data_IF_959959722871
#
_entry.id   IF_959959722871
#
_cell.length_a   1.000
_cell.length_b   1.000
_cell.length_c   1.000
_cell.angle_alpha   90.00
_cell.angle_beta   90.00
_cell.angle_gamma   90.00
#
_symmetry.space_group_name_H-M   'P 1'
#
loop_
_entity.id
_entity.type
_entity.pdbx_description
1 polymer ?
#
# COMPACT_ATOMS: atom_id res chain seq x y z
N UNK A 1 22.74 -25.56 55.71
CA UNK A 1 24.41 -25.26 55.93
C UNK A 1 24.83 -24.12 54.99
N UNK A 2 25.15 -22.78 55.50
CA UNK A 2 26.44 -22.71 56.26
C UNK A 2 27.15 -23.18 55.38
N UNK A 3 27.54 -22.19 54.93
CA UNK A 3 29.05 -21.12 55.09
C UNK A 3 29.00 -20.32 53.78
N UNK A 4 29.34 -18.37 54.10
CA UNK A 4 30.80 -18.11 54.33
C UNK A 4 30.60 -16.98 54.90
N UNK A 5 31.24 -16.53 56.40
CA UNK A 5 31.58 -15.27 57.39
C UNK A 5 32.84 -14.76 56.58
N UNK A 6 33.20 -13.58 56.36
CA UNK A 6 34.09 -12.69 57.23
C UNK A 6 34.50 -11.68 56.76
N UNK A 7 34.69 -10.12 57.42
CA UNK A 7 34.88 -10.15 58.66
C UNK A 7 35.12 -8.50 59.04
N UNK A 8 34.20 -8.28 60.10
CA UNK A 8 34.77 -6.80 61.32
C UNK A 8 35.13 -5.63 60.89
N UNK A 9 34.62 -4.47 61.16
CA UNK A 9 34.47 -3.60 62.79
C UNK A 9 35.53 -2.62 62.44
N UNK A 10 34.70 -1.49 62.38
CA UNK A 10 35.85 -0.22 62.92
C UNK A 10 34.99 0.83 63.24
N UNK A 11 34.41 0.98 64.60
CA UNK A 11 34.49 1.67 65.79
C UNK A 11 33.78 3.23 65.31
N UNK A 12 32.86 3.30 66.71
CA UNK A 12 32.51 4.56 66.71
C UNK A 12 32.82 5.79 67.50
N UNK A 13 33.12 7.20 67.32
CA UNK A 13 32.60 8.17 68.80
C UNK A 13 32.05 9.05 67.92
N UNK A 14 30.99 9.31 68.66
CA UNK A 14 30.44 10.30 69.95
C UNK A 14 30.89 11.82 69.50
N UNK A 15 29.45 12.57 70.85
CA UNK A 15 29.83 14.00 71.22
C UNK A 15 29.12 15.10 69.55
N UNK A 16 28.54 16.07 69.90
CA UNK A 16 27.75 16.99 71.32
C UNK A 16 26.38 18.19 70.32
N UNK A 17 25.84 17.80 71.21
CA UNK A 17 25.23 19.09 71.39
C UNK A 17 25.05 20.22 72.18
N UNK A 18 25.70 21.49 71.96
CA UNK A 18 25.52 22.64 72.32
C UNK A 18 24.44 23.59 71.69
N UNK A 19 23.58 24.17 72.63
CA UNK A 19 22.93 25.63 73.00
C UNK A 19 23.16 26.81 72.28
N UNK A 20 22.04 27.04 71.94
CA UNK A 20 22.30 28.57 71.56
C UNK A 20 22.97 29.85 72.20
N UNK A 21 23.09 30.55 70.93
CA UNK A 21 23.75 31.81 71.33
C UNK A 21 22.85 33.20 69.98
N UNK A 22 22.39 33.64 71.06
CA UNK A 22 22.08 35.50 70.28
C UNK A 22 23.01 35.85 69.40
N UNK A 23 22.63 36.61 68.42
CA UNK A 23 23.68 37.45 68.05
C UNK A 23 22.86 38.34 66.38
N UNK A 24 23.04 39.60 67.15
CA UNK A 24 22.65 40.69 66.42
C UNK A 24 22.18 40.54 64.95
N UNK A 25 21.10 41.23 64.12
CA UNK A 25 21.53 41.87 62.75
C UNK A 25 22.19 43.45 62.57
N UNK A 26 23.43 42.98 61.53
CA UNK A 26 24.16 43.66 60.97
C UNK A 26 23.46 44.54 59.89
N UNK A 27 23.35 45.83 60.24
CA UNK A 27 22.63 46.72 59.50
C UNK A 27 23.65 46.26 58.19
N UNK A 28 23.57 46.48 56.90
CA UNK A 28 23.73 46.98 55.77
C UNK A 28 23.49 48.54 55.13
N UNK A 29 24.49 49.06 55.65
CA UNK A 29 24.55 50.35 54.75
C UNK A 29 25.24 50.01 53.29
N UNK A 30 24.06 51.04 52.76
CA UNK A 30 24.30 50.82 51.16
C UNK A 30 25.82 51.35 51.03
N UNK A 31 26.34 50.74 49.62
CA UNK A 31 27.25 51.40 48.76
C UNK A 31 26.68 51.09 47.21
N UNK A 32 26.38 52.06 46.66
CA UNK A 32 25.81 52.03 45.13
C UNK A 32 27.34 51.89 44.59
N UNK A 33 26.74 50.29 43.65
CA UNK A 33 27.96 50.61 42.20
C UNK A 33 27.79 49.34 41.36
N UNK A 34 27.21 49.75 40.51
CA UNK A 34 26.94 49.28 39.34
C UNK A 34 27.38 48.00 38.76
N UNK A 35 28.08 46.74 39.34
CA UNK A 35 28.95 45.80 39.09
C UNK A 35 28.09 44.63 38.97
N UNK A 36 26.82 44.34 39.19
CA UNK A 36 25.88 43.19 39.16
C UNK A 36 25.56 43.38 37.77
N UNK A 37 24.76 44.49 37.27
CA UNK A 37 24.41 44.61 35.96
C UNK A 37 25.37 44.17 34.73
N UNK A 38 26.50 44.05 34.78
CA UNK A 38 27.03 43.96 33.90
C UNK A 38 27.48 42.65 33.64
N UNK A 39 27.69 42.44 34.77
CA UNK A 39 28.09 40.96 35.02
C UNK A 39 26.88 39.95 34.93
N UNK A 40 25.36 40.01 35.02
CA UNK A 40 24.22 39.29 34.50
C UNK A 40 24.17 39.44 33.00
N UNK A 41 24.33 40.48 32.83
CA UNK A 41 24.38 40.29 31.06
C UNK A 41 25.33 39.87 30.09
N UNK A 42 26.37 39.11 30.64
CA UNK A 42 27.51 38.01 30.00
C UNK A 42 26.95 36.89 30.18
N UNK A 43 26.09 36.51 30.81
CA UNK A 43 26.26 35.00 31.50
C UNK A 43 25.13 33.90 31.03
N UNK A 44 23.99 35.16 30.36
CA UNK A 44 22.59 34.56 29.97
C UNK A 44 22.71 35.02 28.07
N UNK A 45 23.11 33.75 27.24
CA UNK A 45 22.78 33.81 25.89
C UNK A 45 21.65 33.72 25.68
N UNK A 46 20.65 34.61 25.01
CA UNK A 46 18.95 34.86 24.93
C UNK A 46 18.36 33.34 24.76
N UNK A 47 18.88 32.07 24.46
CA UNK A 47 18.39 31.35 23.88
C UNK A 47 17.52 30.33 25.13
N UNK A 48 17.40 30.17 26.29
CA UNK A 48 17.36 29.14 26.96
C UNK A 48 16.49 30.23 28.14
N UNK A 49 15.26 30.41 28.34
CA UNK A 49 14.42 31.33 29.18
C UNK A 49 13.48 29.98 30.19
N UNK A 50 13.86 29.76 30.88
CA UNK A 50 13.55 28.99 32.02
C UNK A 50 13.06 29.92 32.88
N UNK A 51 12.20 29.44 33.96
CA UNK A 51 11.29 30.27 34.43
C UNK A 51 11.74 30.82 35.70
N UNK A 52 13.61 30.36 35.88
CA UNK A 52 14.54 30.87 36.66
C UNK A 52 14.72 32.20 36.06
N UNK A 53 15.78 32.24 34.29
CA UNK A 53 16.02 33.13 34.36
C UNK A 53 15.03 34.61 34.22
N UNK A 54 13.77 34.52 34.13
CA UNK A 54 12.71 35.49 33.90
C UNK A 54 12.87 35.83 35.92
N UNK A 55 12.67 35.22 36.75
CA UNK A 55 13.42 35.79 37.80
C UNK A 55 14.27 36.62 38.03
N UNK A 56 15.17 36.23 37.53
CA UNK A 56 16.80 36.85 37.57
C UNK A 56 16.59 38.28 36.70
N UNK A 57 16.14 38.08 35.82
CA UNK A 57 15.58 39.71 34.84
C UNK A 57 15.27 40.59 35.35
N UNK A 58 13.72 39.71 36.57
CA UNK A 58 12.83 40.83 36.85
C UNK A 58 13.39 41.31 38.14
N UNK A 59 14.39 40.22 39.10
CA UNK A 59 15.34 41.08 40.40
C UNK A 59 16.11 42.45 39.49
N UNK A 60 16.72 42.61 38.26
CA UNK A 60 17.26 43.35 38.12
C UNK A 60 16.76 44.20 37.27
N UNK A 61 15.53 44.42 36.68
CA UNK A 61 15.29 45.40 35.71
C UNK A 61 13.81 46.08 36.36
N UNK A 62 13.27 45.47 37.53
CA UNK A 62 12.26 45.86 38.28
C UNK A 62 10.67 46.28 37.41
N UNK A 63 10.51 45.80 36.43
CA UNK A 63 8.80 45.83 35.85
C UNK A 63 7.76 46.22 36.65
N UNK A 64 6.96 47.02 35.88
CA UNK A 64 5.46 47.14 36.61
C UNK A 64 4.93 45.78 36.31
N UNK A 65 4.10 45.51 37.34
CA UNK A 65 3.47 44.74 37.43
C UNK A 65 2.43 43.75 36.21
N UNK A 66 2.00 45.20 35.56
CA UNK A 66 1.32 45.04 34.13
C UNK A 66 2.28 44.30 33.09
N UNK A 67 3.93 44.75 32.85
CA UNK A 67 4.66 44.52 31.86
C UNK A 67 5.59 42.92 32.36
N UNK A 68 5.21 42.86 33.60
CA UNK A 68 5.35 41.10 34.24
C UNK A 68 4.27 40.17 33.44
N UNK A 69 3.10 40.85 33.39
CA UNK A 69 2.00 40.37 32.82
C UNK A 69 1.97 39.61 32.08
N UNK A 70 2.24 40.72 30.86
CA UNK A 70 2.06 40.61 29.43
C UNK A 70 2.86 40.22 29.18
N UNK A 71 4.66 40.36 29.72
CA UNK A 71 5.62 38.95 29.00
C UNK A 71 5.20 37.61 29.55
N UNK A 72 4.82 37.61 30.98
CA UNK A 72 4.10 36.23 31.40
C UNK A 72 3.31 35.35 30.64
N UNK A 73 2.46 36.28 29.98
CA UNK A 73 1.38 35.32 28.81
C UNK A 73 2.01 35.04 27.37
N UNK A 74 2.97 35.93 27.29
CA UNK A 74 3.93 35.97 25.98
C UNK A 74 4.90 34.57 25.89
N UNK A 75 5.27 34.41 27.01
CA UNK A 75 6.09 32.80 27.05
C UNK A 75 5.40 31.97 27.43
N UNK A 76 4.11 31.83 27.96
CA UNK A 76 3.52 30.82 27.83
C UNK A 76 2.24 30.57 27.18
N UNK A 77 2.45 31.50 25.88
CA UNK A 77 1.82 31.46 24.31
C UNK A 77 2.76 30.60 23.48
N UNK A 78 4.12 31.07 24.00
CA UNK A 78 5.04 30.52 23.22
C UNK A 78 5.71 29.21 23.81
N UNK A 79 5.66 28.42 24.77
CA UNK A 79 5.97 27.15 25.44
C UNK A 79 4.52 26.51 24.86
N UNK A 80 3.24 26.65 24.75
CA UNK A 80 2.23 25.95 24.31
C UNK A 80 2.53 25.89 22.67
N UNK A 81 2.85 26.48 22.28
CA UNK A 81 3.38 26.85 20.43
C UNK A 81 4.22 25.62 20.45
N UNK A 82 5.68 25.55 21.01
CA UNK A 82 6.15 24.73 21.61
C UNK A 82 6.50 23.60 22.01
N UNK A 83 5.14 22.75 22.61
CA UNK A 83 4.69 21.99 22.86
C UNK A 83 3.71 21.33 21.55
N UNK A 84 3.33 21.77 20.77
CA UNK A 84 2.57 21.66 19.59
C UNK A 84 4.11 20.88 18.54
N UNK A 85 4.81 21.87 18.55
CA UNK A 85 5.73 21.69 17.27
C UNK A 85 6.36 20.15 18.38
N UNK A 86 6.45 19.85 19.07
CA UNK A 86 7.34 18.95 20.00
C UNK A 86 6.20 17.76 19.64
N UNK A 87 5.25 17.58 19.58
CA UNK A 87 4.17 16.83 19.49
C UNK A 87 4.46 15.99 18.33
N UNK A 88 4.00 16.97 17.46
CA UNK A 88 4.19 16.64 16.08
C UNK A 88 5.32 16.28 15.39
N UNK A 89 6.54 16.37 16.15
CA UNK A 89 7.80 15.77 15.96
C UNK A 89 7.91 14.39 16.04
N UNK A 90 7.07 14.31 17.63
CA UNK A 90 7.02 13.06 17.80
C UNK A 90 6.14 12.20 17.24
N UNK A 91 4.95 12.54 16.97
CA UNK A 91 4.14 12.07 15.93
C UNK A 91 4.31 11.35 14.93
N UNK A 92 4.81 12.26 13.87
CA UNK A 92 5.83 11.73 12.73
C UNK A 92 6.80 10.34 12.89
N UNK A 93 7.72 10.60 13.90
CA UNK A 93 8.40 9.79 13.99
C UNK A 93 8.54 8.55 14.72
N UNK A 94 6.89 8.66 15.82
CA UNK A 94 6.53 7.30 15.81
C UNK A 94 6.37 6.90 14.97
N UNK A 95 5.23 7.57 14.13
CA UNK A 95 4.04 6.75 12.73
C UNK A 95 5.44 5.82 12.08
N UNK A 96 6.59 6.96 11.53
CA UNK A 96 7.42 5.97 10.67
C UNK A 96 8.19 5.19 11.22
N UNK A 97 8.44 5.27 12.50
CA UNK A 97 9.10 3.77 13.51
C UNK A 97 8.37 2.72 13.22
N UNK A 98 7.45 2.77 13.80
CA UNK A 98 5.93 1.43 13.60
C UNK A 98 5.65 0.85 12.34
N UNK A 99 5.63 1.68 11.51
CA UNK A 99 4.95 1.71 10.05
C UNK A 99 6.19 0.73 9.30
N UNK A 100 7.59 0.84 9.86
CA UNK A 100 8.49 0.68 8.57
C UNK A 100 8.59 -1.11 9.43
N UNK A 101 7.93 -1.68 10.58
CA UNK A 101 8.19 -2.82 11.18
C UNK A 101 7.40 -3.40 10.10
N UNK A 102 6.57 -3.12 8.98
CA UNK A 102 5.71 -3.93 8.37
C UNK A 102 6.09 -4.10 7.04
N UNK A 103 7.57 -3.41 7.45
CA UNK A 103 8.04 -4.28 5.84
C UNK A 103 8.74 -5.55 5.74
N UNK A 104 8.56 -6.55 6.86
CA UNK A 104 8.67 -7.71 7.00
C UNK A 104 7.57 -7.87 6.00
N UNK A 105 6.41 -7.83 6.20
CA UNK A 105 5.08 -8.47 5.48
C UNK A 105 5.39 -7.77 4.10
N UNK A 106 5.43 -7.17 3.65
CA UNK A 106 6.24 -6.91 2.55
C UNK A 106 7.25 -7.68 1.51
N UNK A 107 8.18 -7.75 2.28
CA UNK A 107 8.99 -9.15 2.23
C UNK A 107 8.69 -10.52 2.47
N UNK A 108 8.23 -10.80 2.77
CA UNK A 108 7.31 -12.66 3.26
C UNK A 108 6.76 -12.13 1.72
N UNK A 109 5.62 -11.34 1.70
CA UNK A 109 5.01 -11.71 0.46
C UNK A 109 5.56 -11.47 -0.78
N UNK A 110 6.43 -10.53 -0.92
CA UNK A 110 7.62 -10.98 -2.33
C UNK A 110 8.16 -12.45 -2.32
N UNK A 111 9.11 -12.81 -1.03
CA UNK A 111 9.58 -14.32 -1.19
C UNK A 111 8.86 -15.10 -1.38
N UNK A 112 7.22 -15.29 -0.93
CA UNK A 112 6.30 -16.43 -0.86
C UNK A 112 5.86 -16.20 -3.01
N UNK A 113 6.10 -14.73 -3.22
CA UNK A 113 5.31 -14.77 -5.25
C UNK A 113 6.12 -14.49 -5.99
N UNK A 114 7.59 -14.38 -5.50
CA UNK A 114 8.76 -13.65 -6.95
C UNK A 114 8.88 -15.35 -7.56
N UNK A 115 8.73 -15.39 -8.48
CA UNK A 115 9.44 -16.44 -9.46
C UNK A 115 10.29 -16.09 -10.60
N UNK A 116 11.54 -16.65 -10.67
CA UNK A 116 12.34 -16.32 -10.92
C UNK A 116 12.40 -16.71 -12.67
N UNK A 117 12.27 -15.40 -13.44
CA UNK A 117 12.34 -15.32 -14.85
C UNK A 117 12.92 -16.78 -15.68
N UNK A 118 14.49 -16.00 -14.80
CA UNK A 118 15.80 -16.78 -15.68
C UNK A 118 16.21 -18.42 -15.03
N UNK A 119 15.42 -19.14 -14.46
CA UNK A 119 15.59 -20.05 -13.92
C UNK A 119 14.17 -21.03 -14.95
N UNK A 120 12.96 -20.19 -14.97
CA UNK A 120 12.00 -20.93 -15.74
C UNK A 120 12.50 -21.09 -17.22
N UNK A 121 13.39 -20.04 -17.92
CA UNK A 121 13.56 -19.99 -19.22
C UNK A 121 14.77 -20.72 -19.57
N UNK A 122 15.60 -21.02 -18.28
CA UNK A 122 17.27 -21.23 -18.91
C UNK A 122 16.75 -22.94 -19.38
N UNK A 123 15.61 -23.65 -19.14
CA UNK A 123 15.71 -24.61 -19.70
C UNK A 123 14.97 -24.68 -21.24
N UNK A 124 14.28 -23.96 -21.59
CA UNK A 124 13.96 -23.65 -22.76
C UNK A 124 14.66 -23.44 -23.60
N UNK A 125 15.68 -22.45 -23.27
CA UNK A 125 17.29 -21.75 -23.83
C UNK A 125 17.97 -22.70 -23.81
N UNK A 126 18.46 -24.00 -23.22
CA UNK A 126 19.02 -25.26 -23.17
C UNK A 126 18.41 -25.95 -24.28
N UNK A 127 16.84 -26.17 -24.96
CA UNK A 127 16.48 -27.67 -25.23
C UNK A 127 17.17 -26.97 -26.64
N UNK A 128 17.53 -28.08 -27.14
CA UNK A 128 18.28 -28.49 -27.94
C UNK A 128 17.94 -29.13 -29.51
N UNK A 129 16.48 -29.81 -28.86
CA UNK A 129 15.29 -30.64 -29.86
C UNK A 129 13.75 -30.63 -29.30
N UNK A 130 13.46 -30.61 -30.13
CA UNK A 130 11.72 -30.21 -30.24
C UNK A 130 10.99 -30.91 -28.70
N UNK A 131 11.34 -31.71 -28.69
CA UNK A 131 10.64 -32.53 -27.60
C UNK A 131 10.89 -32.14 -26.34
N UNK A 132 12.22 -31.62 -25.91
CA UNK A 132 12.94 -31.20 -24.45
C UNK A 132 12.16 -29.57 -24.71
N UNK A 133 12.25 -28.98 -25.88
CA UNK A 133 11.46 -27.35 -25.51
C UNK A 133 10.26 -28.02 -25.31
N UNK A 134 9.47 -28.29 -25.84
CA UNK A 134 7.85 -28.46 -25.51
C UNK A 134 8.02 -28.94 -24.25
N UNK A 135 8.33 -29.64 -23.41
CA UNK A 135 8.80 -30.02 -22.10
C UNK A 135 9.18 -29.35 -20.83
N UNK A 136 10.10 -28.08 -21.45
CA UNK A 136 10.40 -27.21 -20.60
C UNK A 136 9.48 -25.97 -20.76
N UNK A 137 8.88 -25.61 -22.00
CA UNK A 137 7.78 -25.08 -22.20
C UNK A 137 6.54 -25.39 -21.47
N UNK A 138 6.43 -26.83 -21.17
CA UNK A 138 5.21 -27.25 -20.41
C UNK A 138 5.51 -26.41 -18.92
N UNK A 139 6.52 -27.44 -18.63
CA UNK A 139 7.45 -27.17 -17.18
C UNK A 139 7.13 -25.61 -16.71
N UNK A 140 7.29 -25.31 -17.55
CA UNK A 140 7.69 -23.35 -17.22
C UNK A 140 6.17 -22.72 -16.94
N UNK A 141 5.54 -23.24 -17.86
CA UNK A 141 3.67 -22.69 -17.24
C UNK A 141 3.50 -23.20 -16.06
N UNK A 142 3.48 -24.48 -15.90
CA UNK A 142 2.99 -25.77 -14.47
C UNK A 142 3.70 -24.99 -13.03
N UNK A 143 5.48 -24.51 -13.43
CA UNK A 143 5.91 -23.56 -12.60
C UNK A 143 5.25 -21.86 -12.02
N UNK A 144 5.00 -21.53 -12.85
CA UNK A 144 4.46 -19.97 -13.02
C UNK A 144 2.52 -20.48 -12.29
N UNK A 145 2.16 -21.55 -12.99
CA UNK A 145 0.54 -21.50 -12.28
C UNK A 145 0.53 -22.39 -10.97
N UNK A 146 2.11 -22.85 -10.35
CA UNK A 146 1.84 -23.63 -8.89
C UNK A 146 2.04 -22.54 -8.58
N UNK A 147 2.95 -21.52 -8.47
CA UNK A 147 3.45 -19.82 -7.72
C UNK A 147 2.11 -19.12 -7.60
N UNK A 148 1.31 -19.04 -8.64
CA UNK A 148 0.10 -18.55 -8.86
C UNK A 148 -0.89 -19.09 -7.84
N UNK A 149 -1.05 -19.89 -8.05
CA UNK A 149 -1.82 -21.42 -6.94
C UNK A 149 -1.85 -21.34 -5.68
N UNK A 150 -0.96 -21.37 -5.21
CA UNK A 150 -0.22 -21.93 -3.57
C UNK A 150 -0.62 -20.51 -2.32
N UNK A 151 -1.57 -20.01 -3.00
CA UNK A 151 -1.64 -17.93 -2.96
C UNK A 151 -3.09 -17.69 -3.25
N UNK A 152 -3.78 -18.46 -4.14
CA UNK A 152 -5.15 -18.18 -3.85
C UNK A 152 -5.80 -18.58 -2.62
N UNK A 153 -6.47 -18.12 -1.73
CA UNK A 153 -7.16 -18.56 -0.73
C UNK A 153 -8.51 -18.11 -0.95
N UNK A 154 -9.84 -18.68 -0.71
CA UNK A 154 -11.22 -18.26 -0.46
C UNK A 154 -11.14 -17.28 0.55
N UNK A 155 -11.80 -16.15 0.19
CA UNK A 155 -12.03 -15.19 1.42
C UNK A 155 -11.34 -13.87 1.04
N UNK A 156 -10.77 -12.99 2.43
CA UNK A 156 -9.71 -11.98 2.36
C UNK A 156 -8.88 -11.68 1.11
N UNK A 157 -8.63 -10.93 0.91
CA UNK A 157 -7.21 -10.81 -0.14
C UNK A 157 -6.01 -10.98 0.51
N UNK A 158 -5.16 -10.49 0.13
CA UNK A 158 -3.15 -10.48 0.42
C UNK A 158 -3.48 -8.77 0.84
N UNK A 159 -3.93 -8.24 0.14
CA UNK A 159 -4.28 -6.48 0.22
C UNK A 159 -4.80 -6.02 1.30
N UNK A 160 -6.26 -7.03 1.86
CA UNK A 160 -6.87 -7.08 3.08
C UNK A 160 -6.33 -7.53 4.34
N UNK A 161 -5.45 -8.58 3.93
CA UNK A 161 -4.74 -9.36 5.31
C UNK A 161 -3.74 -7.82 5.53
N UNK A 162 -3.20 -7.20 4.84
CA UNK A 162 -2.09 -6.51 4.92
C UNK A 162 -2.99 -5.35 5.62
N UNK A 163 -3.86 -4.98 5.16
CA UNK A 163 -4.28 -3.61 5.69
C UNK A 163 -4.89 -4.31 7.17
N UNK A 164 -5.42 -5.39 7.64
CA UNK A 164 -6.11 -5.45 9.10
C UNK A 164 -4.71 -5.69 9.83
N UNK A 165 -3.21 -5.77 9.14
CA UNK A 165 -2.24 -6.13 10.18
C UNK A 165 -1.66 -4.02 10.26
N UNK A 166 -2.11 -3.27 8.95
CA UNK A 166 -1.66 -1.83 9.21
C UNK A 166 -2.60 -1.21 10.31
N UNK A 167 -3.63 -1.64 10.31
CA UNK A 167 -4.66 -0.90 11.16
C UNK A 167 -4.75 -1.55 12.38
N UNK A 168 -4.13 -2.78 12.71
CA UNK A 168 -4.20 -3.28 14.11
C UNK A 168 -2.44 -2.70 14.40
N UNK A 169 -1.68 -1.71 13.77
CA UNK A 169 -0.75 -1.15 14.24
C UNK A 169 -1.25 0.31 14.70
N UNK A 170 -1.75 0.72 13.73
CA UNK A 170 -2.47 2.48 13.82
C UNK A 170 -3.07 2.18 15.22
N UNK A 171 -3.74 1.33 15.82
CA UNK A 171 -4.61 1.40 16.85
C UNK A 171 -3.64 1.23 18.07
N UNK A 172 -2.47 0.23 17.95
CA UNK A 172 -1.81 0.77 19.01
C UNK A 172 -0.61 1.77 19.18
N UNK A 173 -0.54 2.03 18.27
CA UNK A 173 0.54 3.66 18.38
C UNK A 173 -0.48 4.84 18.36
N UNK A 174 -2.02 4.73 18.05
CA UNK A 174 -2.64 5.69 18.68
C UNK A 174 -3.34 5.95 20.08
N UNK A 175 -3.47 4.94 21.03
CA UNK A 175 -3.62 4.75 22.12
C UNK A 175 -2.21 5.42 23.00
N UNK A 176 -1.12 5.26 22.18
CA UNK A 176 0.28 5.62 22.91
C UNK A 176 0.74 7.02 22.53
N UNK A 177 -0.31 7.70 21.44
CA UNK A 177 -0.13 9.34 20.70
C UNK A 177 -1.29 10.13 21.94
N UNK A 178 -2.29 9.03 21.82
CA UNK A 178 -3.50 10.05 22.73
C UNK A 178 -3.39 10.14 24.19
N UNK A 179 -2.58 9.52 24.72
CA UNK A 179 -2.17 9.65 25.82
C UNK A 179 -0.93 10.63 26.30
N UNK A 180 -0.26 10.53 25.55
CA UNK A 180 1.00 11.67 25.87
C UNK A 180 0.40 12.72 24.55
N UNK A 181 -0.44 13.21 24.09
CA UNK A 181 -1.41 14.47 23.53
C UNK A 181 -2.36 14.97 24.81
N UNK A 182 -2.78 13.44 25.62
CA UNK A 182 -4.03 13.90 27.04
C UNK A 182 -2.93 14.75 28.12
N UNK A 183 -1.58 14.12 27.89
CA UNK A 183 -0.51 14.74 28.93
C UNK A 183 -0.54 15.96 28.49
N UNK A 184 0.09 16.53 27.20
CA UNK A 184 0.37 17.66 27.09
C UNK A 184 -0.61 18.51 27.03
N UNK A 185 -2.30 18.27 26.64
CA UNK A 185 -3.13 19.33 26.77
C UNK A 185 -3.62 19.31 28.60
N UNK A 186 -3.24 18.63 29.40
CA UNK A 186 -3.09 19.34 30.93
C UNK A 186 -2.20 19.86 31.07
N UNK A 187 -1.16 19.64 30.50
CA UNK A 187 0.31 20.51 30.89
C UNK A 187 0.52 22.51 30.25
N UNK A 188 -0.14 21.92 29.23
CA UNK A 188 -0.71 23.73 28.36
C UNK A 188 -2.18 24.04 29.19
N UNK A 189 -2.93 23.43 29.95
CA UNK A 189 -4.05 24.02 30.57
C UNK A 189 -3.37 24.34 31.91
N UNK A 190 -2.45 23.92 32.75
CA UNK A 190 -1.70 24.52 33.78
C UNK A 190 -1.64 25.95 33.62
N UNK A 191 -0.85 26.29 32.32
CA UNK A 191 -0.41 27.70 31.61
C UNK A 191 -1.61 28.87 32.28
N UNK A 192 -3.01 28.44 32.20
CA UNK A 192 -3.87 29.16 31.77
C UNK A 192 -4.18 30.01 33.15
N UNK A 193 -3.71 29.63 34.19
CA UNK A 193 -3.56 30.00 35.41
C UNK A 193 -2.47 31.27 36.24
N UNK A 194 -2.86 32.21 36.39
CA UNK A 194 -1.93 33.79 36.66
C UNK A 194 -2.09 33.68 38.44
N UNK A 195 -0.56 34.34 38.63
CA UNK A 195 -0.70 34.56 39.90
C UNK A 195 -1.45 35.36 40.72
N UNK A 196 -2.10 35.63 41.39
CA UNK A 196 -3.24 36.40 42.14
C UNK A 196 -2.16 37.62 43.28
N UNK A 197 -2.22 39.04 42.57
CA UNK A 197 -1.66 39.83 43.92
C UNK A 197 -2.82 40.27 44.87
N UNK A 198 -1.86 41.27 45.78
CA UNK A 198 -2.74 41.20 46.95
C UNK A 198 -3.24 42.56 45.53
N UNK A 199 -4.51 42.32 47.13
CA UNK A 199 -5.73 43.31 47.11
C UNK A 199 -6.35 43.45 45.24
N UNK A 200 -6.41 42.30 44.86
CA UNK A 200 -6.96 42.38 43.62
C UNK A 200 -6.27 43.22 42.26
N UNK A 201 -5.54 43.61 42.72
CA UNK A 201 -4.73 44.60 41.72
C UNK A 201 -4.15 43.89 40.63
N UNK A 202 -4.61 44.75 39.20
CA UNK A 202 -4.65 43.50 37.76
C UNK A 202 -5.48 42.55 37.56
N UNK A 203 -6.78 42.73 38.56
CA UNK A 203 -7.65 41.66 37.98
C UNK A 203 -8.20 41.73 36.79
N UNK A 204 -8.74 42.49 36.31
CA UNK A 204 -8.81 42.52 34.76
C UNK A 204 -7.96 42.48 34.19
N UNK A 205 -6.91 42.52 34.22
CA UNK A 205 -5.86 42.42 33.02
C UNK A 205 -5.67 41.22 33.18
N UNK A 206 -5.56 40.28 34.30
CA UNK A 206 -5.12 38.92 34.69
C UNK A 206 -6.29 38.06 33.95
N UNK A 207 -7.52 38.58 34.10
CA UNK A 207 -8.51 37.84 33.64
C UNK A 207 -8.53 37.88 31.67
N UNK A 208 -8.11 38.98 31.51
CA UNK A 208 -7.76 39.50 29.56
C UNK A 208 -6.67 38.41 29.18
N UNK A 209 -5.48 38.03 30.11
CA UNK A 209 -4.16 37.29 29.63
C UNK A 209 -4.55 35.79 30.25
N UNK A 210 -5.43 35.69 31.24
CA UNK A 210 -5.65 34.20 31.01
C UNK A 210 -6.78 33.78 29.96
N UNK A 211 -7.75 34.41 29.42
CA UNK A 211 -8.51 34.38 28.79
C UNK A 211 -8.09 34.17 26.83
N UNK A 212 -6.77 34.70 27.13
CA UNK A 212 -5.78 34.70 25.80
C UNK A 212 -5.28 33.81 25.51
N UNK A 213 -4.83 32.96 27.18
CA UNK A 213 -3.85 31.92 27.22
C UNK A 213 -4.74 30.64 26.84
N UNK A 214 -5.93 30.75 27.40
CA UNK A 214 -7.11 29.17 27.44
C UNK A 214 -7.40 29.35 25.63
N UNK A 215 -7.60 30.12 25.18
CA UNK A 215 -7.67 30.04 23.67
C UNK A 215 -6.50 29.19 23.16
N UNK A 216 -5.51 30.05 23.31
CA UNK A 216 -4.31 29.56 23.03
C UNK A 216 -3.86 27.83 23.28
N UNK A 217 -5.07 27.61 24.43
CA UNK A 217 -4.11 26.11 24.74
C UNK A 217 -5.76 25.21 23.74
N UNK A 218 -6.85 25.71 23.84
CA UNK A 218 -7.58 24.71 23.22
C UNK A 218 -7.39 24.79 21.52
N UNK A 219 -6.90 25.77 21.08
CA UNK A 219 -6.37 25.58 19.34
C UNK A 219 -5.53 24.83 19.26
N UNK A 220 -4.43 24.76 20.19
CA UNK A 220 -3.26 23.83 20.45
C UNK A 220 -3.93 22.15 20.37
N UNK A 221 -4.80 21.79 21.34
CA UNK A 221 -5.52 20.43 21.55
C UNK A 221 -5.59 20.21 20.26
N UNK A 222 -6.72 21.22 19.62
CA UNK A 222 -7.25 21.13 18.25
C UNK A 222 -6.30 20.57 17.07
N UNK A 223 -5.36 21.48 17.37
CA UNK A 223 -3.88 21.15 16.21
C UNK A 223 -3.61 19.87 16.34
N UNK A 224 -3.15 19.75 17.69
CA UNK A 224 -2.51 18.15 17.82
C UNK A 224 -3.14 17.27 17.05
N UNK A 225 -4.54 16.88 18.15
CA UNK A 225 -5.62 16.51 17.43
C UNK A 225 -5.76 15.81 15.77
N UNK A 226 -5.68 17.10 15.29
CA UNK A 226 -6.04 17.11 13.58
C UNK A 226 -4.19 16.64 13.24
N UNK A 227 -3.08 16.94 13.65
CA UNK A 227 -2.09 16.61 13.01
C UNK A 227 -1.67 14.96 13.27
N UNK A 228 -2.25 14.68 14.28
CA UNK A 228 -2.35 13.11 14.13
C UNK A 228 -2.98 12.45 13.35
N UNK A 229 -4.41 12.84 13.69
CA UNK A 229 -5.00 12.37 12.81
C UNK A 229 -4.19 12.47 10.92
N UNK A 230 -4.00 13.47 10.64
CA UNK A 230 -3.54 13.67 9.19
C UNK A 230 -1.99 12.81 8.94
N UNK A 231 -1.35 12.52 10.09
CA UNK A 231 -0.27 11.71 10.13
C UNK A 231 -0.20 10.49 10.23
N UNK A 232 -1.27 9.95 10.69
CA UNK A 232 -1.95 8.62 10.37
C UNK A 232 -2.19 8.24 8.61
N UNK A 233 -3.50 9.15 8.49
CA UNK A 233 -3.69 8.89 7.21
C UNK A 233 -2.62 8.73 5.93
N UNK A 234 -1.69 9.71 6.20
CA UNK A 234 -0.36 9.79 5.04
C UNK A 234 0.30 8.60 5.65
N UNK A 235 0.19 8.26 6.33
CA UNK A 235 1.24 6.69 7.04
C UNK A 235 0.72 5.75 6.44
N UNK A 236 -0.50 5.57 6.68
CA UNK A 236 -1.44 4.54 6.19
C UNK A 236 -1.53 4.21 4.41
N UNK A 237 -1.53 5.41 3.86
CA UNK A 237 -1.50 5.78 2.49
C UNK A 237 -0.31 5.00 2.22
N UNK A 238 1.29 5.78 2.58
CA UNK A 238 2.16 5.33 2.52
C UNK A 238 2.54 3.90 2.12
N UNK A 239 1.99 2.78 3.15
CA UNK A 239 2.07 1.76 3.23
C UNK A 239 1.10 1.16 2.56
N UNK A 240 -0.32 1.38 1.93
CA UNK A 240 -0.45 0.56 1.30
C UNK A 240 -0.08 0.66 -0.12
N UNK A 241 0.32 2.37 -0.32
CA UNK A 241 0.73 1.92 -1.83
C UNK A 241 1.99 1.41 -1.93
N UNK A 242 2.90 1.04 -0.96
CA UNK A 242 4.30 0.25 -1.00
C UNK A 242 3.91 -1.17 -1.73
N UNK A 243 2.43 -1.62 -0.64
CA UNK A 243 2.18 -2.73 -0.87
C UNK A 243 1.54 -3.02 -2.54
N UNK A 244 1.26 -2.02 -2.59
CA UNK A 244 0.04 -2.33 -3.88
C UNK A 244 1.35 -2.13 -4.73
N UNK A 245 2.57 -1.80 -4.95
CA UNK A 245 3.22 -2.02 -5.95
C UNK A 245 3.66 -3.03 -6.31
N UNK A 246 4.46 -3.47 -4.76
CA UNK A 246 4.99 -4.87 -4.96
C UNK A 246 3.77 -6.03 -5.10
N UNK A 247 2.37 -6.01 -4.79
CA UNK A 247 1.45 -6.66 -5.82
C UNK A 247 1.52 -6.60 -7.22
N UNK A 248 1.84 -5.41 -7.92
CA UNK A 248 1.40 -5.25 -9.06
C UNK A 248 2.94 -5.54 -9.92
N UNK A 249 4.05 -5.67 -9.42
CA UNK A 249 5.27 -6.59 -9.93
C UNK A 249 5.30 -7.51 -9.61
N UNK A 250 5.26 -8.10 -8.81
CA UNK A 250 5.17 -9.40 -9.05
C UNK A 250 4.06 -10.19 -10.03
N UNK A 251 2.59 -9.46 -10.25
CA UNK A 251 1.38 -9.22 -11.52
C UNK A 251 2.28 -9.40 -12.69
N UNK A 252 2.89 -8.24 -13.14
CA UNK A 252 3.80 -8.02 -14.45
C UNK A 252 5.04 -9.39 -14.28
N UNK A 253 5.77 -9.94 -13.24
CA UNK A 253 6.64 -10.71 -12.91
C UNK A 253 6.13 -12.07 -14.23
N UNK A 254 4.88 -12.42 -13.99
CA UNK A 254 4.08 -13.27 -14.02
C UNK A 254 3.46 -13.43 -15.47
N UNK A 255 2.99 -12.23 -16.11
CA UNK A 255 2.59 -11.88 -17.28
C UNK A 255 3.85 -12.02 -18.14
N UNK A 256 5.08 -11.29 -17.84
CA UNK A 256 6.22 -10.71 -18.65
C UNK A 256 6.46 -12.34 -18.79
N UNK A 257 7.24 -13.23 -17.97
CA UNK A 257 7.72 -14.39 -18.14
C UNK A 257 6.56 -15.57 -18.63
N UNK A 258 4.87 -15.36 -18.83
CA UNK A 258 4.23 -16.18 -19.46
C UNK A 258 4.85 -16.05 -21.08
N UNK A 259 4.45 -14.41 -21.55
CA UNK A 259 4.74 -13.74 -22.45
C UNK A 259 5.99 -14.35 -23.46
N UNK A 260 7.15 -14.22 -22.29
CA UNK A 260 8.76 -14.92 -23.02
C UNK A 260 8.71 -16.23 -22.80
N UNK A 261 8.10 -17.16 -22.55
CA UNK A 261 7.66 -18.63 -22.99
C UNK A 261 7.55 -18.79 -23.84
N UNK A 262 6.94 -18.20 -24.40
CA UNK A 262 5.94 -18.21 -25.88
C UNK A 262 7.07 -17.35 -27.10
N UNK A 263 7.25 -15.90 -26.69
CA UNK A 263 8.16 -15.34 -26.97
C UNK A 263 9.77 -15.84 -27.95
N UNK A 264 10.12 -16.67 -26.88
CA UNK A 264 11.49 -17.59 -27.06
C UNK A 264 11.17 -18.67 -27.04
N UNK A 265 9.85 -19.51 -27.65
CA UNK A 265 9.48 -20.89 -28.20
C UNK A 265 9.01 -20.84 -29.51
N UNK A 266 8.42 -19.65 -29.98
CA UNK A 266 7.98 -19.84 -31.36
C UNK A 266 9.53 -19.71 -32.44
N UNK A 267 10.53 -18.94 -32.30
CA UNK A 267 11.63 -18.79 -32.93
C UNK A 267 12.16 -20.27 -33.11
N UNK A 268 12.42 -20.42 -32.10
CA UNK A 268 13.08 -22.12 -31.83
C UNK A 268 12.35 -23.25 -32.49
N UNK A 269 11.13 -23.38 -32.33
CA UNK A 269 10.56 -24.13 -32.98
C UNK A 269 10.41 -23.99 -34.81
N UNK A 270 10.16 -22.70 -35.67
CA UNK A 270 10.27 -22.11 -36.37
C UNK A 270 11.76 -22.77 -37.02
N UNK A 271 12.93 -22.15 -36.56
CA UNK A 271 14.06 -23.11 -36.76
C UNK A 271 14.01 -24.24 -37.10
N UNK A 272 13.93 -25.13 -36.05
CA UNK A 272 13.70 -26.45 -35.84
C UNK A 272 13.14 -27.17 -36.83
N UNK A 273 11.88 -26.47 -36.73
CA UNK A 273 11.04 -27.47 -38.00
C UNK A 273 10.88 -27.35 -39.66
N UNK A 274 11.77 -25.64 -39.55
CA UNK A 274 12.01 -25.29 -41.24
C UNK A 274 10.54 -24.48 -41.61
N UNK A 275 9.62 -23.87 -40.65
CA UNK A 275 8.81 -23.02 -40.66
C UNK A 275 8.43 -22.21 -41.38
N UNK A 276 7.77 -21.68 -41.97
CA UNK A 276 7.84 -19.89 -42.99
C UNK A 276 7.66 -18.79 -41.67
N UNK A 277 8.85 -17.40 -42.31
CA UNK A 277 8.86 -16.53 -41.48
C UNK A 277 6.95 -15.93 -40.84
N UNK A 278 6.00 -16.02 -40.95
CA UNK A 278 4.71 -15.93 -40.85
C UNK A 278 4.17 -16.73 -39.36
N UNK A 279 5.46 -17.80 -38.65
CA UNK A 279 4.77 -18.28 -37.73
C UNK A 279 5.52 -17.71 -36.68
N UNK A 280 4.55 -16.85 -35.98
CA UNK A 280 5.02 -16.04 -35.07
C UNK A 280 4.26 -16.09 -33.93
N UNK A 281 4.23 -15.80 -32.69
CA UNK A 281 3.39 -15.73 -31.52
C UNK A 281 2.54 -14.47 -31.86
N UNK A 282 0.85 -14.31 -31.31
CA UNK A 282 -0.61 -13.72 -31.44
C UNK A 282 -1.13 -14.05 -30.70
N UNK A 283 -0.59 -14.28 -28.94
CA UNK A 283 -1.47 -13.91 -27.89
C UNK A 283 -2.16 -12.26 -27.42
N UNK A 284 -0.79 -11.52 -28.13
CA UNK A 284 -1.39 -10.09 -28.02
C UNK A 284 -2.24 -9.81 -28.45
N UNK A 285 -2.89 -10.42 -29.87
CA UNK A 285 -4.25 -9.78 -30.31
C UNK A 285 -5.20 -10.68 -30.07
N UNK A 286 -6.51 -9.97 -30.14
CA UNK A 286 -7.81 -10.34 -29.87
C UNK A 286 -7.83 -11.90 -30.88
N UNK A 287 -8.31 -12.56 -31.32
CA UNK A 287 -8.67 -13.40 -32.26
C UNK A 287 -10.08 -12.70 -33.00
N UNK A 288 -9.84 -12.99 -34.25
CA UNK A 288 -11.11 -12.83 -34.95
C UNK A 288 -11.99 -13.95 -34.87
N UNK A 289 -13.30 -14.12 -35.81
CA UNK A 289 -14.35 -14.64 -35.51
C UNK A 289 -14.25 -16.01 -37.00
N UNK A 290 -13.11 -15.20 -38.24
CA UNK A 290 -12.66 -15.71 -39.14
C UNK A 290 -12.53 -16.90 -39.01
N UNK A 291 -12.03 -17.26 -38.19
CA UNK A 291 -11.45 -19.13 -38.46
C UNK A 291 -12.66 -20.06 -38.14
N UNK A 292 -13.38 -19.39 -36.58
CA UNK A 292 -14.13 -20.20 -35.96
C UNK A 292 -15.77 -20.44 -37.60
N UNK A 293 -15.91 -19.38 -38.17
CA UNK A 293 -16.95 -18.98 -39.09
C UNK A 293 -16.61 -20.06 -40.40
N UNK A 294 -15.56 -20.85 -39.85
CA UNK A 294 -15.15 -21.98 -41.45
C UNK A 294 -15.65 -23.11 -41.02
N UNK A 295 -15.62 -23.54 -40.05
CA UNK A 295 -16.18 -24.55 -39.31
C UNK A 295 -17.42 -25.19 -39.24
N UNK A 296 -18.17 -26.22 -39.67
CA UNK A 296 -19.46 -26.56 -39.84
C UNK A 296 -19.85 -26.64 -38.22
N UNK A 297 -21.38 -26.72 -37.91
CA UNK A 297 -21.70 -26.98 -36.98
C UNK A 297 -21.51 -28.23 -36.20
N UNK A 298 -21.04 -29.94 -36.68
CA UNK A 298 -21.05 -30.82 -35.90
C UNK A 298 -19.31 -30.58 -35.51
N UNK A 299 -17.97 -29.97 -36.58
CA UNK A 299 -16.75 -29.40 -35.72
C UNK A 299 -17.08 -29.04 -34.47
N UNK A 300 -18.18 -28.00 -34.20
CA UNK A 300 -17.99 -27.14 -32.84
C UNK A 300 -18.86 -28.15 -31.90
N UNK A 301 -19.17 -29.06 -32.60
CA UNK A 301 -20.00 -30.17 -31.24
C UNK A 301 -18.72 -30.65 -30.13
N UNK A 302 -19.42 -30.77 -29.25
CA UNK A 302 -18.37 -31.39 -27.91
C UNK A 302 -17.25 -32.81 -28.54
N UNK A 303 -16.11 -32.50 -28.31
CA UNK A 303 -15.11 -33.63 -29.03
C UNK A 303 -13.99 -33.82 -28.37
N UNK A 304 -13.10 -34.73 -28.76
CA UNK A 304 -11.92 -35.32 -27.87
C UNK A 304 -10.98 -34.04 -28.44
N UNK A 305 -9.91 -33.72 -26.91
CA UNK A 305 -8.93 -33.01 -27.52
C UNK A 305 -7.56 -33.72 -28.11
N UNK A 306 -6.99 -32.82 -28.50
CA UNK A 306 -5.57 -33.34 -29.60
C UNK A 306 -5.03 -33.77 -28.47
N UNK A 307 -3.96 -34.93 -28.92
CA UNK A 307 -3.39 -35.48 -27.46
C UNK A 307 -2.33 -34.75 -26.39
N UNK A 308 -1.97 -34.74 -25.87
CA UNK A 308 -0.88 -33.78 -25.47
C UNK A 308 -1.27 -32.41 -24.88
N UNK A 309 -2.71 -31.78 -25.19
CA UNK A 309 -3.06 -30.65 -25.27
C UNK A 309 -3.77 -30.22 -24.00
N UNK A 310 -4.09 -31.66 -23.34
CA UNK A 310 -4.72 -31.46 -21.61
C UNK A 310 -4.01 -30.63 -20.89
N UNK A 311 -2.66 -30.62 -21.06
CA UNK A 311 -1.53 -30.00 -20.07
C UNK A 311 -1.59 -28.40 -20.51
N UNK A 312 -2.27 -28.14 -21.82
CA UNK A 312 -2.72 -26.65 -21.75
C UNK A 312 -3.39 -25.84 -21.06
N UNK A 313 -4.68 -27.25 -20.83
CA UNK A 313 -6.09 -26.34 -20.22
C UNK A 313 -5.81 -26.61 -18.90
N UNK A 314 -4.38 -27.14 -18.61
CA UNK A 314 -4.87 -28.02 -16.72
C UNK A 314 -4.92 -27.51 -15.95
N UNK A 315 -6.16 -27.47 -15.20
CA UNK A 315 -6.72 -26.48 -13.72
C UNK A 315 -7.24 -25.16 -14.04
N UNK A 316 -7.73 -25.47 -15.61
CA UNK A 316 -8.74 -24.00 -16.20
C UNK A 316 -9.89 -24.42 -16.08
N UNK A 317 -10.52 -23.64 -16.44
CA UNK A 317 -12.14 -23.66 -16.95
C UNK A 317 -12.39 -24.31 -18.10
N UNK A 318 -11.36 -24.00 -18.81
CA UNK A 318 -11.79 -24.26 -20.15
C UNK A 318 -11.81 -25.66 -20.80
N UNK A 319 -10.83 -26.46 -20.01
CA UNK A 319 -10.51 -28.06 -20.86
C UNK A 319 -12.39 -28.50 -20.63
N UNK A 320 -12.76 -28.02 -19.74
CA UNK A 320 -14.05 -28.93 -19.16
C UNK A 320 -15.22 -28.32 -20.34
N UNK A 321 -15.01 -26.97 -20.81
CA UNK A 321 -15.70 -25.88 -21.72
C UNK A 321 -15.80 -26.59 -23.25
N UNK A 322 -14.57 -26.93 -23.45
CA UNK A 322 -14.19 -27.61 -24.92
C UNK A 322 -14.47 -28.94 -24.74
N UNK A 323 -14.58 -29.71 -23.87
CA UNK A 323 -14.95 -31.22 -23.94
C UNK A 323 -16.22 -31.29 -23.60
N UNK A 324 -17.49 -30.46 -23.31
CA UNK A 324 -18.79 -30.40 -22.85
C UNK A 324 -19.58 -29.85 -23.70
N UNK A 325 -19.22 -28.43 -24.43
CA UNK A 325 -20.08 -27.42 -24.81
C UNK A 325 -20.56 -27.80 -26.42
N UNK A 326 -21.55 -27.19 -26.74
CA UNK A 326 -21.75 -27.01 -28.93
C UNK A 326 -21.31 -25.90 -28.59
N UNK A 327 -20.08 -25.79 -28.91
CA UNK A 327 -20.51 -24.16 -29.64
C UNK A 327 -20.82 -23.59 -30.87
N UNK A 328 -21.92 -24.27 -31.62
CA UNK A 328 -22.48 -23.90 -32.28
C UNK A 328 -23.78 -23.36 -31.99
N UNK A 329 -23.88 -23.19 -30.52
CA UNK A 329 -25.60 -22.77 -29.68
C UNK A 329 -25.34 -22.03 -28.62
N UNK A 330 -23.82 -22.07 -28.50
CA UNK A 330 -23.01 -20.82 -26.82
C UNK A 330 -24.09 -19.24 -27.39
N UNK A 331 -24.71 -18.53 -26.41
CA UNK A 331 -25.83 -17.72 -26.30
C UNK A 331 -24.69 -16.86 -25.42
N UNK A 332 -24.96 -15.43 -25.06
CA UNK A 332 -24.57 -14.30 -24.73
C UNK A 332 -24.80 -14.65 -23.58
N UNK A 333 -25.99 -15.10 -22.87
CA UNK A 333 -26.16 -15.42 -21.29
C UNK A 333 -25.26 -16.59 -20.46
N UNK A 334 -24.73 -17.70 -21.67
CA UNK A 334 -23.67 -18.10 -21.15
C UNK A 334 -22.18 -17.40 -21.33
N UNK A 335 -21.93 -16.92 -22.26
CA UNK A 335 -20.66 -16.36 -21.75
C UNK A 335 -20.97 -14.99 -20.82
N UNK A 336 -21.41 -14.27 -20.16
CA UNK A 336 -21.66 -13.63 -19.31
C UNK A 336 -21.59 -14.82 -17.94
N UNK A 337 -22.24 -15.59 -17.83
CA UNK A 337 -22.30 -16.30 -16.75
C UNK A 337 -20.52 -17.45 -16.61
N UNK A 338 -19.85 -17.28 -18.09
CA UNK A 338 -18.25 -17.96 -18.12
C UNK A 338 -17.43 -16.90 -17.52
N UNK A 339 -17.60 -15.36 -17.97
CA UNK A 339 -16.77 -14.03 -17.65
C UNK A 339 -16.73 -13.81 -16.10
N UNK A 340 -17.83 -14.16 -15.34
CA UNK A 340 -18.28 -14.26 -14.38
C UNK A 340 -17.61 -15.41 -13.36
N UNK A 341 -17.61 -16.20 -13.75
CA UNK A 341 -17.13 -17.33 -12.81
C UNK A 341 -15.17 -17.48 -13.63
N UNK A 342 -14.61 -16.37 -14.63
CA UNK A 342 -13.42 -16.73 -15.06
C UNK A 342 -12.76 -16.47 -13.42
N UNK A 343 -11.45 -16.74 -13.19
CA UNK A 343 -10.19 -16.80 -11.90
C UNK A 343 -9.75 -15.70 -12.50
N UNK A 344 -9.43 -15.22 -11.93
CA UNK A 344 -8.56 -13.61 -12.06
C UNK A 344 -6.96 -14.10 -12.49
N UNK A 345 -6.67 -15.47 -12.53
CA UNK A 345 -5.60 -16.28 -12.31
C UNK A 345 -5.09 -16.48 -14.03
N UNK A 346 -6.21 -16.49 -14.64
CA UNK A 346 -6.53 -17.18 -16.18
C UNK A 346 -7.47 -15.78 -16.54
N UNK A 347 -6.59 -15.21 -17.28
CA UNK A 347 -7.60 -14.37 -18.02
C UNK A 347 -8.04 -14.48 -19.41
N UNK A 348 -8.60 -13.67 -19.62
CA UNK A 348 -8.74 -13.39 -21.57
C UNK A 348 -7.79 -13.67 -22.34
N UNK A 349 -6.65 -12.48 -22.02
CA UNK A 349 -5.22 -12.37 -22.05
C UNK A 349 -4.39 -13.95 -22.33
N UNK A 350 -4.73 -14.65 -21.33
CA UNK A 350 -4.03 -15.93 -21.19
C UNK A 350 -4.34 -17.08 -22.29
N UNK A 351 -5.85 -16.66 -22.69
CA UNK A 351 -6.72 -17.71 -24.22
C UNK A 351 -5.58 -17.83 -25.10
N UNK A 352 -5.40 -16.23 -25.40
CA UNK A 352 -4.07 -15.99 -26.42
C UNK A 352 -2.97 -17.00 -26.05
N UNK A 353 -2.30 -16.49 -24.96
CA UNK A 353 -1.41 -17.78 -24.63
C UNK A 353 -1.53 -19.36 -24.73
N UNK A 354 -2.88 -20.26 -24.47
CA UNK A 354 -3.72 -21.04 -25.02
C UNK A 354 -3.30 -21.37 -26.52
N UNK A 355 -4.02 -20.23 -27.15
CA UNK A 355 -3.81 -20.48 -28.62
C UNK A 355 -2.47 -20.60 -29.25
N UNK A 356 -1.81 -19.94 -28.76
CA UNK A 356 -0.26 -20.28 -29.29
C UNK A 356 0.24 -21.41 -29.17
N UNK A 357 0.42 -21.64 -27.69
CA UNK A 357 0.72 -23.45 -26.81
C UNK A 357 -0.15 -24.32 -28.13
N UNK A 358 -1.19 -24.39 -28.51
CA UNK A 358 -2.27 -25.68 -29.36
C UNK A 358 -1.23 -25.05 -30.67
N UNK A 359 -0.91 -23.81 -31.06
CA UNK A 359 -0.30 -23.77 -32.69
C UNK A 359 0.83 -24.49 -33.10
N UNK A 360 1.37 -24.29 -31.62
CA UNK A 360 3.02 -25.30 -31.30
C UNK A 360 3.05 -26.70 -31.08
N UNK A 361 2.13 -27.27 -30.72
CA UNK A 361 1.69 -28.49 -30.05
C UNK A 361 0.91 -28.80 -31.59
N UNK A 362 0.52 -28.24 -32.59
CA UNK A 362 -0.20 -28.94 -33.55
C UNK A 362 0.92 -28.74 -34.67
N UNK A 363 1.62 -28.07 -34.92
CA UNK A 363 3.07 -28.21 -35.97
C UNK A 363 4.31 -29.29 -35.45
N UNK A 364 4.39 -29.34 -34.05
CA UNK A 364 5.47 -30.54 -33.71
C UNK A 364 4.58 -32.01 -34.01
N UNK A 365 3.43 -31.54 -34.22
CA UNK A 365 2.54 -33.19 -34.27
C UNK A 365 2.34 -32.87 -35.12
N UNK A 366 2.12 -32.39 -36.67
CA UNK A 366 2.34 -32.67 -38.10
C UNK A 366 3.94 -33.07 -38.46
N UNK A 367 4.70 -32.56 -37.59
CA UNK A 367 6.38 -32.98 -37.90
C UNK A 367 6.53 -34.25 -37.96
N UNK A 368 5.79 -35.20 -36.43
CA UNK A 368 5.72 -36.19 -36.38
C UNK A 368 5.12 -37.28 -37.01
N UNK A 369 4.25 -36.60 -38.40
CA UNK A 369 3.27 -37.67 -38.96
C UNK A 369 2.16 -37.99 -38.40
N UNK A 370 1.63 -37.38 -37.18
CA UNK A 370 0.87 -37.89 -36.56
C UNK A 370 -0.58 -37.23 -37.10
N UNK A 371 -1.25 -38.01 -37.38
CA UNK A 371 -3.07 -37.00 -37.81
C UNK A 371 -3.92 -36.33 -37.12
N UNK A 372 -3.65 -35.42 -36.57
CA UNK A 372 -4.20 -34.77 -35.39
C UNK A 372 -4.32 -33.53 -35.83
N UNK A 373 -3.78 -32.91 -37.29
CA UNK A 373 -3.90 -31.27 -37.51
C UNK A 373 -5.54 -30.90 -37.51
N UNK A 374 -6.29 -31.15 -38.21
CA UNK A 374 -8.08 -31.30 -37.45
C UNK A 374 -8.34 -31.12 -36.12
N UNK A 375 -8.19 -31.90 -35.26
CA UNK A 375 -8.29 -31.69 -34.22
C UNK A 375 -7.93 -30.57 -33.38
N UNK A 376 -6.33 -30.21 -33.77
CA UNK A 376 -5.78 -28.71 -33.53
C UNK A 376 -6.12 -27.41 -34.16
N UNK A 377 -6.99 -27.57 -35.20
CA UNK A 377 -7.93 -26.58 -35.97
C UNK A 377 -8.87 -26.31 -34.96
N UNK A 378 -9.88 -27.39 -34.79
CA UNK A 378 -10.70 -26.67 -33.94
C UNK A 378 -10.57 -27.19 -32.97
N UNK A 379 -9.98 -27.50 -31.66
CA UNK A 379 -9.43 -26.36 -30.69
C UNK A 379 -9.23 -25.25 -30.66
N UNK A 380 -8.48 -24.54 -31.22
CA UNK A 380 -8.10 -23.58 -31.80
C UNK A 380 -9.06 -22.52 -32.12
N UNK A 381 -10.04 -22.88 -32.82
CA UNK A 381 -10.69 -21.96 -32.99
C UNK A 381 -12.09 -21.73 -32.17
N UNK A 382 -12.53 -23.11 -31.66
CA UNK A 382 -12.67 -22.90 -30.09
C UNK A 382 -12.45 -22.07 -29.12
N UNK A 383 -11.08 -22.12 -28.96
CA UNK A 383 -10.31 -21.15 -27.81
C UNK A 383 -10.23 -19.26 -28.57
N UNK A 384 -10.08 -19.07 -29.91
CA UNK A 384 -10.45 -18.15 -30.28
C UNK A 384 -11.60 -18.10 -30.57
N UNK A 385 -13.23 -18.14 -30.57
CA UNK A 385 -14.10 -17.75 -30.32
C UNK A 385 -14.11 -17.56 -28.84
N UNK A 386 -13.89 -18.33 -28.02
CA UNK A 386 -14.04 -17.82 -26.61
C UNK A 386 -13.10 -16.58 -26.14
N UNK A 387 -12.13 -16.06 -26.20
CA UNK A 387 -11.10 -15.16 -26.23
C UNK A 387 -11.99 -13.50 -27.00
N UNK A 388 -12.64 -14.07 -27.99
CA UNK A 388 -13.34 -12.43 -28.92
C UNK A 388 -14.84 -12.56 -27.98
N UNK A 389 -15.41 -13.43 -27.57
CA UNK A 389 -16.64 -13.41 -27.03
C UNK A 389 -16.16 -12.79 -25.79
N UNK A 390 -15.79 -13.42 -24.73
CA UNK A 390 -15.26 -13.12 -23.57
C UNK A 390 -14.65 -11.66 -23.33
N UNK A 391 -13.71 -11.43 -24.38
CA UNK A 391 -13.14 -10.23 -24.66
C UNK A 391 -13.99 -8.77 -25.15
N UNK A 392 -14.81 -9.15 -26.02
CA UNK A 392 -15.95 -8.21 -26.22
C UNK A 392 -17.06 -7.94 -24.66
N UNK A 393 -17.32 -8.80 -24.19
CA UNK A 393 -18.44 -8.96 -23.00
C UNK A 393 -17.47 -8.33 -22.18
N UNK A 394 -16.26 -8.60 -21.82
CA UNK A 394 -15.51 -7.78 -20.67
C UNK A 394 -15.10 -6.46 -20.90
N UNK A 395 -15.06 -6.36 -22.16
CA UNK A 395 -14.89 -4.75 -22.53
C UNK A 395 -15.97 -3.20 -22.30
N UNK A 396 -17.43 -4.62 -22.63
CA UNK A 396 -18.51 -3.88 -22.27
C UNK A 396 -19.13 -3.32 -21.63
N UNK A 397 -18.80 -4.65 -20.41
CA UNK A 397 -19.03 -4.47 -18.84
C UNK A 397 -18.11 -3.37 -18.13
N UNK A 398 -16.79 -3.15 -18.75
CA UNK A 398 -15.94 -2.22 -18.20
C UNK A 398 -15.90 -1.06 -18.60
N UNK A 399 -16.75 -0.71 -19.92
CA UNK A 399 -17.36 0.62 -20.65
C UNK A 399 -18.39 1.53 -19.64
N UNK A 400 -19.00 0.09 -19.71
CA UNK A 400 -20.49 0.64 -18.46
C UNK A 400 -20.31 0.95 -16.92
N UNK A 401 -19.40 -0.06 -16.63
CA UNK A 401 -18.96 0.76 -15.14
C UNK A 401 -18.53 2.13 -15.12
N UNK A 402 -17.17 1.80 -16.34
CA UNK A 402 -16.38 3.23 -16.55
C UNK A 402 -17.35 4.67 -17.31
N UNK A 403 -18.64 4.45 -16.96
CA UNK A 403 -19.69 5.50 -17.59
C UNK A 403 -20.33 6.17 -16.39
N UNK A 404 -20.16 5.12 -14.89
CA UNK A 404 -20.91 5.52 -13.52
C UNK A 404 -20.89 7.18 -13.13
N UNK A 405 -21.77 7.44 -12.81
CA UNK A 405 -21.80 8.90 -11.59
C UNK A 405 -21.24 8.74 -10.46
N UNK A 406 -19.49 8.62 -10.50
CA UNK A 406 -19.23 8.67 -9.24
C UNK A 406 -18.96 9.71 -8.70
N UNK A 407 -19.53 11.19 -8.60
CA UNK A 407 -20.25 12.15 -8.01
C UNK A 407 -21.01 12.11 -6.75
N UNK A 408 -21.97 11.02 -7.16
CA UNK A 408 -22.97 10.78 -5.88
C UNK A 408 -22.94 9.85 -5.20
N UNK A 409 -21.24 8.91 -5.35
CA UNK A 409 -21.02 7.99 -4.38
C UNK A 409 -20.56 8.43 -3.07
N UNK A 410 -20.53 7.63 -2.16
CA UNK A 410 -20.10 7.65 -1.05
C UNK A 410 -18.72 6.59 -1.06
N UNK A 411 -18.01 7.02 -0.21
CA UNK A 411 -16.58 6.11 0.08
C UNK A 411 -16.89 5.00 -0.06
N UNK A 412 -17.55 4.25 0.66
CA UNK A 412 -17.85 2.55 0.72
C UNK A 412 -18.36 1.85 -0.43
N UNK A 413 -19.32 3.07 -1.72
CA UNK A 413 -19.83 2.38 -3.09
C UNK A 413 -18.80 2.82 -3.61
N UNK A 414 -18.09 3.75 -3.34
CA UNK A 414 -16.95 3.93 -4.78
C UNK A 414 -16.01 2.81 -4.89
N UNK A 415 -15.71 2.24 -2.97
CA UNK A 415 -14.48 1.34 -2.98
C UNK A 415 -15.35 0.11 -3.69
N UNK A 416 -16.29 0.17 -3.56
CA UNK A 416 -17.15 -1.32 -3.93
C UNK A 416 -16.88 -1.61 -6.04
N UNK A 417 -16.94 -0.29 -6.26
CA UNK A 417 -17.19 0.19 -7.90
C UNK A 417 -15.89 -0.61 -8.39
N UNK A 418 -14.45 0.50 -7.78
CA UNK A 418 -13.50 0.36 -8.65
C UNK A 418 -13.09 -1.07 -7.69
N UNK A 419 -13.44 -1.78 -7.13
CA UNK A 419 -13.15 -3.10 -7.04
C UNK A 419 -13.87 -4.01 -7.98
N UNK A 420 -14.66 -3.49 -8.65
CA UNK A 420 -15.51 -4.10 -9.95
C UNK A 420 -14.91 -3.99 -11.03
N UNK A 421 -14.61 -2.98 -11.29
CA UNK A 421 -13.94 -2.33 -12.31
C UNK A 421 -12.57 -3.07 -12.26
N UNK A 422 -11.83 -2.76 -11.24
CA UNK A 422 -10.51 -3.69 -11.31
C UNK A 422 -10.53 -5.46 -11.18
N UNK A 423 -11.62 -6.03 -10.68
CA UNK A 423 -11.81 -7.05 -11.01
C UNK A 423 -11.82 -7.61 -12.97
N UNK A 424 -12.72 -6.84 -12.98
CA UNK A 424 -12.84 -6.86 -14.40
C UNK A 424 -11.44 -6.52 -15.89
N UNK A 425 -11.11 -5.81 -15.02
CA UNK A 425 -9.74 -5.64 -15.67
C UNK A 425 -8.91 -6.53 -15.61
N UNK A 426 -8.89 -7.23 -14.22
CA UNK A 426 -8.12 -8.13 -14.19
C UNK A 426 -8.22 -9.60 -15.03
N UNK A 427 -9.58 -10.20 -14.69
CA UNK A 427 -10.63 -11.24 -15.69
C UNK A 427 -9.87 -10.56 -17.57
N UNK A 428 -9.71 -9.56 -17.86
CA UNK A 428 -9.22 -9.16 -19.03
C UNK A 428 -7.92 -9.41 -19.03
N UNK A 429 -6.84 -9.66 -18.27
CA UNK A 429 -5.64 -9.69 -18.43
C UNK A 429 -4.49 -8.58 -18.09
N UNK A 430 -5.09 -7.32 -17.68
CA UNK A 430 -4.67 -6.27 -17.29
C UNK A 430 -4.00 -5.99 -15.54
N UNK A 431 -3.41 -5.90 -15.25
CA UNK A 431 -2.47 -5.84 -13.85
C UNK A 431 -3.16 -4.77 -12.88
N UNK A 432 -3.66 -3.74 -13.70
CA UNK A 432 -4.05 -2.95 -13.25
C UNK A 432 -5.38 -1.59 -13.65
N UNK A 433 -6.30 -0.96 -12.88
CA UNK A 433 -7.46 -0.17 -13.58
C UNK A 433 -6.71 0.63 -14.71
N UNK A 434 -5.28 1.01 -14.31
CA UNK A 434 -4.50 2.14 -14.88
C UNK A 434 -4.33 1.55 -16.40
N UNK A 435 -3.44 0.51 -16.07
CA UNK A 435 -3.06 -0.70 -17.44
C UNK A 435 -4.02 -0.05 -18.74
N UNK A 436 -5.43 -1.07 -18.24
CA UNK A 436 -6.51 -1.15 -18.96
C UNK A 436 -7.05 0.29 -19.14
N UNK A 437 -7.03 1.47 -18.69
CA UNK A 437 -7.54 2.36 -19.14
C UNK A 437 -6.74 3.52 -20.05
N UNK A 438 -4.91 3.16 -19.64
CA UNK A 438 -4.58 3.16 -21.07
C UNK A 438 -4.89 2.74 -22.26
N UNK A 439 -4.97 1.66 -22.22
CA UNK A 439 -5.62 0.97 -23.31
C UNK A 439 -6.46 1.25 -23.94
N UNK A 440 -7.36 1.28 -23.35
CA UNK A 440 -9.26 1.62 -24.07
C UNK A 440 -9.01 3.37 -24.24
N UNK A 441 -8.30 4.31 -23.68
CA UNK A 441 -8.17 5.53 -24.32
C UNK A 441 -7.62 5.72 -25.69
N UNK A 442 -6.41 4.49 -26.06
CA UNK A 442 -5.70 4.89 -27.23
C UNK A 442 -7.03 3.86 -28.36
N UNK A 443 -7.78 3.17 -28.30
CA UNK A 443 -8.43 2.20 -28.99
C UNK A 443 -10.12 3.38 -29.16
N UNK A 444 -10.28 3.98 -28.06
CA UNK A 444 -12.07 4.61 -27.95
C UNK A 444 -11.61 6.14 -27.67
N UNK A 445 -11.82 7.00 -29.03
CA UNK A 445 -11.89 8.32 -28.41
C UNK A 445 -13.33 8.69 -27.54
N UNK A 446 -14.02 7.90 -27.64
CA UNK A 446 -15.67 8.59 -26.54
C UNK A 446 -15.08 8.35 -25.21
N UNK A 447 -14.54 7.50 -24.77
CA UNK A 447 -14.01 6.84 -23.35
C UNK A 447 -13.20 8.45 -22.98
N UNK A 448 -12.70 9.31 -23.59
CA UNK A 448 -11.98 10.38 -23.13
C UNK A 448 -12.83 11.19 -22.10
N UNK A 449 -14.34 11.25 -22.42
CA UNK A 449 -15.50 12.21 -21.80
C UNK A 449 -16.46 11.07 -20.24
N UNK A 450 -15.63 9.83 -20.18
CA UNK A 450 -16.02 9.11 -19.20
C UNK A 450 -15.25 9.10 -17.89
N UNK A 451 -16.74 8.86 -16.52
CA UNK A 451 -16.25 9.95 -15.70
C UNK A 451 -15.17 8.65 -14.89
N UNK A 452 -14.96 7.64 -15.04
CA UNK A 452 -13.83 7.10 -14.56
C UNK A 452 -12.41 8.17 -14.64
N UNK A 453 -12.49 8.33 -15.74
CA UNK A 453 -11.19 8.67 -16.45
C UNK A 453 -10.85 9.77 -15.24
N UNK A 454 -11.86 10.49 -14.83
CA UNK A 454 -11.61 11.84 -13.56
C UNK A 454 -11.09 11.01 -12.28
N UNK A 455 -11.98 9.87 -12.30
CA UNK A 455 -11.44 9.28 -10.48
C UNK A 455 -9.83 8.35 -10.96
N UNK A 456 -9.27 8.38 -11.72
CA UNK A 456 -7.39 7.43 -12.34
C UNK A 456 -6.84 8.09 -11.23
N UNK A 457 -6.69 9.67 -11.08
CA UNK A 457 -5.54 10.15 -9.55
C UNK A 457 -6.21 10.09 -8.49
N UNK A 458 -7.05 9.96 -7.99
CA UNK A 458 -7.63 9.32 -6.78
C UNK A 458 -7.50 7.58 -6.67
N UNK A 459 -7.92 6.83 -7.37
CA UNK A 459 -7.37 5.66 -7.60
C UNK A 459 -5.84 4.98 -7.42
N UNK A 460 -4.94 6.10 -8.30
CA UNK A 460 -3.44 5.62 -7.87
C UNK A 460 -3.05 5.66 -6.70
N UNK A 461 -3.59 6.74 -5.74
CA UNK A 461 -3.27 7.49 -4.44
C UNK A 461 -3.76 6.68 -3.46
N UNK A 462 -4.78 5.70 -3.40
CA UNK A 462 -5.72 4.93 -2.89
C UNK A 462 -6.02 4.21 -3.12
N UNK A 463 -4.96 2.86 -3.05
CA UNK A 463 -5.01 1.36 -3.42
C UNK A 463 -6.04 0.57 -2.80
N UNK A 464 -5.85 0.90 -1.99
CA UNK A 464 -7.21 0.57 -0.52
C UNK A 464 -8.60 0.42 -0.96
N UNK A 465 -8.86 1.01 -2.00
CA UNK A 465 -10.43 1.21 -2.82
C UNK A 465 -10.67 0.33 -3.95
N UNK A 466 -9.26 -0.39 -4.37
CA UNK A 466 -9.61 -1.24 -5.14
C UNK A 466 -9.16 -3.26 -5.69
N UNK A 467 -7.93 -2.61 -4.33
CA UNK A 467 -6.69 -3.94 -4.67
C UNK A 467 -7.98 -4.85 -3.76
N UNK A 468 -8.90 -5.73 -3.98
CA UNK A 468 -9.29 -6.77 -3.55
C UNK A 468 -8.93 -7.97 -4.78
#
# INVERSE_FOLDING_TARGET
MVDLITEKIGAVNSFVIPQRAENKTPKFQGDKNNSFEEKAKKIFPFGMITGGALLVYYGVKKPSGSAFLKKLAKDRISKISQSVQEFSTDVKQSIKEEFKGLNKSVQEYKKNRWIKPTEILSDLEKSENIEDLIIAQDKGFDTIQQSVKQCHRPGATDFDSYMVEVLGVKKALADKLNLNRYHRDLSNGDLIHFPKFKNDKHKDLIATLSTEVDKNVKSASISMKQMQEEEFAQGVQKVALRFSKIVTETRHLVSDTKSDLIDKAFPKIRKMLGLGDDFVPHYRKIATLQNYEKFSPEELKPQNLPQDSEKIFANTIFENILKTQDFSTLDDKYIATLFARLPITTSVTDLGIMIDRLRIKGVVSQSKGLNEEKLYQNAIAKVEFLQNKLYNFGLNNYLEEAQADFSKLNPEQKRAKFARINEIARKMGYNTIEQMDKVVLQKDSKYQRFALRKQIPEIKQHPEMYYF
#
